data_IF_727295596329
#
_entry.id   IF_727295596329
#
_cell.length_a   1.000
_cell.length_b   1.000
_cell.length_c   1.000
_cell.angle_alpha   90.00
_cell.angle_beta   90.00
_cell.angle_gamma   90.00
#
_symmetry.space_group_name_H-M   'P 1'
#
loop_
_entity.id
_entity.type
_entity.pdbx_description
1 polymer ?
#
# COMPACT_ATOMS: atom_id res chain seq x y z
N UNK A 1 -3.85 7.20 -18.37
CA UNK A 1 -2.50 6.35 -17.92
C UNK A 1 -2.28 6.04 -16.60
N UNK A 2 -2.00 7.42 -15.81
CA UNK A 2 -1.56 7.23 -14.35
C UNK A 2 -2.80 7.18 -13.67
N UNK A 3 -3.79 7.46 -13.98
CA UNK A 3 -5.31 7.27 -13.51
C UNK A 3 -5.54 5.56 -12.78
N UNK A 4 -5.11 4.80 -13.98
CA UNK A 4 -5.26 3.26 -14.03
C UNK A 4 -4.18 3.12 -12.76
N UNK A 5 -2.95 3.13 -12.34
CA UNK A 5 -2.53 3.03 -11.68
C UNK A 5 -2.79 3.31 -10.39
N UNK A 6 -3.74 4.66 -10.24
CA UNK A 6 -3.82 5.57 -8.86
C UNK A 6 -4.79 4.24 -8.74
N UNK A 7 -6.16 4.01 -9.26
CA UNK A 7 -7.18 3.31 -8.86
C UNK A 7 -6.57 1.56 -8.79
N UNK A 8 -5.78 1.43 -9.37
CA UNK A 8 -5.15 -0.27 -9.11
C UNK A 8 -4.64 -0.31 -7.50
N UNK A 9 -3.41 1.00 -7.17
CA UNK A 9 -3.34 1.42 -6.41
C UNK A 9 -3.91 1.21 -5.36
N UNK A 10 -4.82 2.12 -5.20
CA UNK A 10 -6.05 2.33 -3.51
C UNK A 10 -6.73 1.31 -3.74
N UNK A 11 -7.45 0.37 -4.65
CA UNK A 11 -7.92 -1.40 -4.66
C UNK A 11 -6.71 -2.05 -4.14
N UNK A 12 -6.09 -2.21 -4.37
CA UNK A 12 -4.82 -3.44 -3.64
C UNK A 12 -4.51 -2.64 -1.91
N UNK A 13 -4.93 -1.43 -1.63
CA UNK A 13 -4.71 -1.02 -0.09
C UNK A 13 -6.09 -0.51 0.74
N UNK A 14 -7.16 -0.65 -0.25
CA UNK A 14 -8.41 -1.46 0.57
C UNK A 14 -8.52 -2.44 0.39
N UNK A 15 -8.21 -3.36 0.02
CA UNK A 15 -8.32 -4.55 0.05
C UNK A 15 -7.58 -5.41 1.11
N UNK A 16 -6.61 -4.74 1.12
CA UNK A 16 -5.66 -4.69 2.53
C UNK A 16 -6.14 -4.67 3.50
N UNK A 17 -7.02 -3.45 3.68
CA UNK A 17 -7.49 -3.05 4.88
C UNK A 17 -8.76 -3.43 5.30
N UNK A 18 -9.02 -3.77 4.86
CA UNK A 18 -10.86 -4.73 4.56
C UNK A 18 -10.01 -6.22 4.95
N UNK A 19 -9.21 -6.91 4.38
CA UNK A 19 -8.99 -7.61 4.88
C UNK A 19 -8.79 -8.29 6.34
N UNK A 20 -7.49 -7.29 6.92
CA UNK A 20 -7.03 -7.11 7.99
C UNK A 20 -8.19 -6.35 9.02
N UNK A 21 -8.64 -5.46 8.47
CA UNK A 21 -9.61 -5.07 9.46
C UNK A 21 -10.80 -6.04 10.03
N UNK A 22 -11.42 -6.91 8.90
CA UNK A 22 -12.55 -8.13 9.07
C UNK A 22 -11.79 -9.35 9.40
N UNK A 23 -10.65 -9.40 10.04
CA UNK A 23 -9.37 -10.43 10.22
C UNK A 23 -9.68 -11.88 9.69
N UNK A 24 -9.71 -11.65 8.40
CA UNK A 24 -9.52 -12.52 7.13
C UNK A 24 -8.80 -13.15 7.33
N UNK A 25 -7.83 -12.66 7.12
CA UNK A 25 -5.72 -13.04 7.17
C UNK A 25 -5.43 -12.42 8.85
N UNK A 26 -4.44 -13.12 9.19
CA UNK A 26 -3.54 -12.95 10.20
C UNK A 26 -2.44 -11.61 10.05
N UNK A 27 -2.92 -10.68 11.23
CA UNK A 27 -2.45 -9.41 11.14
C UNK A 27 -0.93 -9.63 10.75
N UNK A 28 -0.23 -11.00 11.20
CA UNK A 28 1.14 -11.24 10.43
C UNK A 28 1.26 -11.80 9.37
N UNK A 29 0.03 -11.49 8.46
CA UNK A 29 0.77 -12.33 6.87
C UNK A 29 1.16 -11.32 6.11
N UNK A 30 2.22 -12.01 5.44
CA UNK A 30 2.74 -11.57 4.00
C UNK A 30 1.83 -11.42 3.43
N UNK A 31 0.97 -11.61 2.97
CA UNK A 31 0.32 -11.23 1.90
C UNK A 31 -0.61 -9.73 2.64
N UNK A 32 -0.98 -9.60 3.64
CA UNK A 32 -1.45 -8.06 3.73
C UNK A 32 -0.18 -6.82 3.71
N UNK A 33 0.89 -7.09 4.17
CA UNK A 33 2.14 -6.41 3.48
C UNK A 33 2.27 -6.47 2.36
N UNK A 34 2.88 -7.49 1.65
CA UNK A 34 2.49 -7.43 0.02
C UNK A 34 1.52 -6.39 -0.49
N UNK A 35 0.45 -6.94 -0.15
CA UNK A 35 -1.07 -5.73 -0.88
C UNK A 35 -0.47 -4.12 -0.70
N UNK A 36 -0.22 -4.00 0.81
CA UNK A 36 0.50 -2.72 1.05
C UNK A 36 1.19 -2.37 0.71
N UNK A 37 2.28 -3.02 0.37
CA UNK A 37 3.72 -2.19 -0.53
C UNK A 37 3.75 -2.49 -1.47
N UNK A 38 2.75 -3.16 -2.68
CA UNK A 38 2.64 -2.97 -3.98
C UNK A 38 1.56 -2.05 -4.18
N UNK A 39 0.51 -1.82 -3.24
CA UNK A 39 -0.72 -0.48 -3.56
C UNK A 39 0.06 0.60 -2.79
N UNK A 40 0.91 1.02 -2.05
CA UNK A 40 1.56 2.23 -1.80
C UNK A 40 2.29 2.79 -2.57
N UNK A 41 3.37 1.48 -3.47
CA UNK A 41 4.26 1.94 -4.51
C UNK A 41 3.65 2.81 -5.88
N UNK A 42 2.51 1.94 -6.27
CA UNK A 42 1.47 2.37 -7.15
C UNK A 42 0.95 3.71 -7.15
N UNK A 43 0.39 4.03 -5.72
CA UNK A 43 0.17 5.38 -5.14
C UNK A 43 1.43 6.25 -4.55
N UNK A 44 2.34 6.01 -4.88
CA UNK A 44 3.51 7.02 -4.65
C UNK A 44 4.10 7.09 -6.18
N UNK A 45 3.62 6.84 -7.24
CA UNK A 45 3.88 6.78 -8.73
C UNK A 45 2.79 8.10 -8.80
N UNK A 46 1.42 7.50 -8.26
CA UNK A 46 0.54 8.30 -9.21
C UNK A 46 0.48 9.26 -8.18
N UNK A 47 0.96 9.64 -7.07
CA UNK A 47 1.28 10.75 -6.47
C UNK A 47 2.10 11.87 -6.57
N UNK A 48 3.19 11.59 -7.00
CA UNK A 48 4.29 12.27 -7.60
C UNK A 48 3.56 12.88 -8.74
N UNK A 49 2.94 12.45 -9.75
CA UNK A 49 2.38 12.21 -11.12
C UNK A 49 1.19 13.73 -10.80
N UNK A 50 0.78 13.54 -10.22
CA UNK A 50 -0.67 14.61 -9.75
C UNK A 50 0.24 15.64 -8.99
N UNK A 51 1.20 15.72 -8.56
CA UNK A 51 2.22 16.55 -7.74
C UNK A 51 1.84 16.99 -6.40
N UNK A 52 0.92 15.84 -5.57
CA UNK A 52 0.15 15.98 -3.78
C UNK A 52 1.35 15.17 -3.19
N UNK A 53 1.80 16.65 -2.75
CA UNK A 53 3.14 16.27 -1.63
C UNK A 53 2.29 15.65 -0.49
N UNK A 54 1.29 15.74 0.22
CA UNK A 54 0.79 15.31 1.30
C UNK A 54 0.14 13.73 1.25
N UNK A 55 -0.28 13.39 -0.09
CA UNK A 55 -0.34 12.20 -0.29
C UNK A 55 1.14 11.48 -0.90
N UNK A 56 1.98 11.94 -1.41
CA UNK A 56 3.81 11.31 -1.77
C UNK A 56 3.78 11.11 -0.56
N UNK A 57 3.53 11.82 0.81
CA UNK A 57 4.63 11.29 2.04
C UNK A 57 3.88 10.00 2.52
N UNK A 58 2.25 10.66 2.72
CA UNK A 58 1.56 9.30 3.27
C UNK A 58 1.96 7.91 2.47
N UNK A 59 2.27 7.87 1.30
CA UNK A 59 2.07 6.38 0.71
C UNK A 59 4.04 6.40 0.87
N UNK A 60 5.06 6.65 0.58
CA UNK A 60 6.25 6.34 0.99
C UNK A 60 6.18 6.43 2.43
N UNK A 61 5.43 6.64 3.54
CA UNK A 61 5.31 5.49 4.87
C UNK A 61 4.90 4.71 4.24
N UNK A 62 3.92 3.86 4.30
CA UNK A 62 3.98 2.98 3.60
C UNK A 62 4.27 1.95 2.67
N UNK A 63 4.77 2.13 1.94
CA UNK A 63 5.81 1.49 0.85
C UNK A 63 6.72 1.12 2.25
N UNK A 64 7.50 1.99 3.26
CA UNK A 64 8.77 1.86 3.98
C UNK A 64 8.04 0.96 5.30
N UNK A 65 6.80 0.96 5.91
CA UNK A 65 6.25 0.36 6.92
C UNK A 65 6.44 -1.10 6.35
N UNK A 66 5.20 -1.11 5.66
CA UNK A 66 5.44 -2.62 4.57
C UNK A 66 6.56 -3.28 4.06
N UNK A 67 7.44 -2.96 4.02
CA UNK A 67 8.76 -3.14 3.16
C UNK A 67 9.39 -3.93 4.74
N UNK A 68 9.54 -2.92 5.78
CA UNK A 68 10.15 -3.43 7.07
C UNK A 68 9.40 -4.77 8.09
N UNK A 69 7.60 -4.34 7.54
CA UNK A 69 7.13 -5.31 8.37
C UNK A 69 7.47 -6.81 6.96
N UNK A 70 7.60 -6.48 6.05
CA UNK A 70 8.01 -8.18 5.52
C UNK A 70 9.62 -8.89 5.38
N UNK A 71 10.35 -7.79 5.55
CA UNK A 71 11.57 -8.24 6.14
C UNK A 71 11.86 -8.86 7.36
N UNK A 72 10.96 -8.24 8.79
CA UNK A 72 11.10 -8.98 9.88
C UNK A 72 10.64 -10.13 10.03
N UNK A 73 9.22 -10.60 9.42
CA UNK A 73 8.67 -11.19 9.57
C UNK A 73 8.83 -12.75 8.86
N UNK A 74 10.35 -13.35 9.89
CA UNK A 74 10.62 -15.00 9.43
C UNK A 74 9.64 -15.64 10.05
#
# INVERSE_FOLDING_TARGET
MTLFFGILGLILLLLAFVLDTFNVVSEKSRLLYGLNFVGSVLLVWYSYEIRSVPFFILESFWVCVSLIKMLKQK
#
